data_IF_039933376267
#
_entry.id   IF_039933376267
#
_cell.length_a   1.000
_cell.length_b   1.000
_cell.length_c   1.000
_cell.angle_alpha   90.00
_cell.angle_beta   90.00
_cell.angle_gamma   90.00
#
_symmetry.space_group_name_H-M   'P 1'
#
loop_
_entity.id
_entity.type
_entity.pdbx_description
1 polymer ?
#
# COMPACT_ATOMS: atom_id res chain seq x y z
N UNK A 1 10.02 -3.66 7.56
CA UNK A 1 9.03 -4.17 8.32
C UNK A 1 8.63 -3.90 9.58
N UNK A 2 9.32 -4.82 10.87
CA UNK A 2 8.20 -5.17 11.85
C UNK A 2 8.05 -3.31 12.69
N UNK A 3 9.15 -2.72 12.68
CA UNK A 3 8.89 -1.42 12.82
C UNK A 3 8.13 -0.41 12.40
N UNK A 4 7.29 -0.58 11.37
CA UNK A 4 6.19 -0.25 10.27
C UNK A 4 4.89 -1.04 11.30
N UNK A 5 4.61 -1.55 11.57
CA UNK A 5 3.44 -3.00 12.24
C UNK A 5 3.67 -2.18 13.97
N UNK A 6 4.13 -1.69 14.16
CA UNK A 6 4.31 -0.78 15.19
C UNK A 6 4.04 0.51 15.45
N UNK A 7 4.10 1.23 14.54
CA UNK A 7 4.17 2.50 14.22
C UNK A 7 2.19 2.69 13.03
N UNK A 8 2.39 1.76 12.98
CA UNK A 8 0.69 1.90 11.94
C UNK A 8 -0.65 1.65 13.58
N UNK A 9 -1.75 2.82 13.50
CA UNK A 9 -2.34 2.48 14.68
C UNK A 9 -2.48 1.35 14.97
N UNK A 10 -2.23 1.14 15.93
CA UNK A 10 -2.69 -0.55 16.68
C UNK A 10 -4.24 -0.87 17.03
N UNK A 11 -4.98 0.16 16.93
CA UNK A 11 -6.61 -0.04 16.39
C UNK A 11 -7.12 -0.19 15.19
N UNK A 12 -6.04 -0.30 14.10
CA UNK A 12 -6.58 -0.20 13.00
C UNK A 12 -6.46 -2.33 12.58
N UNK A 13 -5.19 -1.96 13.03
CA UNK A 13 -4.04 -3.47 12.77
C UNK A 13 -5.52 -4.71 13.30
N UNK A 14 -6.28 -4.65 14.51
CA UNK A 14 -7.24 -5.66 14.54
C UNK A 14 -8.57 -5.97 13.45
N UNK A 15 -8.57 -5.26 12.61
CA UNK A 15 -9.23 -5.32 11.69
C UNK A 15 -8.51 -4.84 9.57
N UNK A 16 -7.42 -5.73 10.42
CA UNK A 16 -6.61 -6.07 8.89
C UNK A 16 -7.12 -7.15 8.18
N UNK A 17 -7.58 -7.58 7.40
CA UNK A 17 -8.09 -8.94 6.81
C UNK A 17 -6.53 -9.63 6.40
N UNK A 18 -5.74 -8.92 5.33
CA UNK A 18 -4.90 -9.07 4.51
C UNK A 18 -3.51 -8.19 4.72
N UNK A 19 -2.11 -9.19 4.91
CA UNK A 19 -0.64 -8.36 5.03
C UNK A 19 -0.21 -8.21 3.64
N UNK A 20 0.67 -7.93 3.08
CA UNK A 20 1.51 -8.75 2.12
C UNK A 20 2.72 -7.37 1.34
N UNK A 21 3.26 -8.20 0.39
CA UNK A 21 4.29 -7.39 -0.30
C UNK A 21 3.60 -7.07 -1.55
N UNK A 22 4.19 -5.69 -2.30
CA UNK A 22 3.64 -5.77 -3.72
C UNK A 22 4.93 -5.13 -4.34
N UNK A 23 4.81 -4.62 -5.73
CA UNK A 23 5.91 -4.18 -6.54
C UNK A 23 5.57 -3.09 -7.65
N UNK A 24 5.96 -2.13 -7.70
CA UNK A 24 6.01 -1.59 -8.95
C UNK A 24 5.39 -2.13 -10.56
N UNK A 25 4.74 -2.39 -11.23
CA UNK A 25 4.69 -2.23 -12.27
C UNK A 25 4.65 -1.02 -13.09
N UNK A 26 5.23 -0.85 -14.28
CA UNK A 26 5.45 0.37 -15.11
C UNK A 26 4.83 -0.39 -16.59
N UNK A 27 3.82 0.60 -17.02
CA UNK A 27 3.43 0.40 -18.30
C UNK A 27 3.45 1.71 -19.09
N UNK A 28 3.58 1.59 -20.48
CA UNK A 28 3.76 3.14 -21.48
C UNK A 28 2.17 4.15 -21.04
N UNK A 29 2.53 4.93 -20.77
CA UNK A 29 0.99 5.57 -20.74
C UNK A 29 0.88 6.42 -21.94
N UNK A 30 -0.05 5.86 -22.63
CA UNK A 30 -0.47 6.18 -23.94
C UNK A 30 -0.45 7.69 -24.51
N UNK A 31 -0.68 8.28 -22.76
CA UNK A 31 -1.40 9.94 -23.07
C UNK A 31 -0.10 10.93 -22.55
N UNK A 32 0.49 10.10 -21.67
CA UNK A 32 1.55 10.97 -21.42
C UNK A 32 3.03 10.47 -21.53
N UNK A 33 3.43 9.95 -22.47
CA UNK A 33 4.75 9.32 -22.84
C UNK A 33 5.80 9.23 -22.19
N UNK A 34 6.12 10.67 -21.30
CA UNK A 34 7.22 10.69 -20.36
C UNK A 34 7.16 10.08 -19.25
N UNK A 35 5.85 10.26 -18.77
CA UNK A 35 5.63 9.39 -17.54
C UNK A 35 4.82 8.05 -17.68
N UNK A 36 5.61 7.31 -17.40
CA UNK A 36 5.25 5.88 -17.47
C UNK A 36 3.82 5.55 -16.00
N UNK A 37 2.82 4.84 -16.27
CA UNK A 37 1.69 4.27 -15.65
C UNK A 37 2.58 3.37 -14.64
N UNK A 38 2.25 3.90 -13.66
CA UNK A 38 2.52 3.01 -12.00
C UNK A 38 0.90 2.04 -11.97
N UNK A 39 1.81 0.71 -11.68
CA UNK A 39 0.43 -0.43 -11.43
C UNK A 39 0.90 -1.18 -9.51
N UNK A 40 0.05 -1.01 -8.79
CA UNK A 40 0.58 -1.64 -7.91
C UNK A 40 0.42 -2.83 -8.09
N UNK A 41 1.41 -4.59 -7.92
CA UNK A 41 0.82 -5.38 -8.30
C UNK A 41 1.26 -6.30 -7.12
N UNK A 42 0.29 -6.91 -6.62
CA UNK A 42 0.34 -7.52 -5.10
C UNK A 42 1.25 -8.98 -5.58
N UNK A 43 1.97 -8.96 -4.76
CA UNK A 43 2.93 -10.42 -5.03
C UNK A 43 2.57 -10.97 -3.62
N UNK A 44 3.30 -11.86 -2.92
CA UNK A 44 3.42 -12.42 -1.77
C UNK A 44 2.61 -12.10 -0.34
N UNK A 45 1.31 -12.75 -0.05
CA UNK A 45 0.21 -11.81 0.74
C UNK A 45 -0.08 -13.11 1.80
N UNK A 46 -0.55 -12.57 2.97
CA UNK A 46 -0.84 -13.40 4.37
C UNK A 46 -2.52 -12.88 4.50
N UNK A 47 -3.37 -14.07 4.01
CA UNK A 47 -4.45 -13.60 4.92
C UNK A 47 -5.14 -13.76 6.14
N UNK A 48 -5.06 -12.93 7.09
CA UNK A 48 -5.00 -12.68 8.73
C UNK A 48 -6.65 -13.33 9.28
N UNK A 49 -7.44 -12.37 8.67
CA UNK A 49 -8.84 -12.68 8.96
C UNK A 49 -9.95 -12.49 7.53
N UNK A 50 -11.26 -13.35 7.84
CA UNK A 50 -12.12 -13.84 6.22
C UNK A 50 -12.84 -12.90 7.00
N UNK A 51 -12.96 -11.60 6.41
CA UNK A 51 -14.42 -10.98 6.28
C UNK A 51 -15.11 -10.51 4.93
N UNK A 52 -16.04 -9.84 4.91
CA UNK A 52 -16.60 -9.68 3.54
C UNK A 52 -16.01 -8.50 3.32
N UNK A 53 -16.06 -7.22 3.72
CA UNK A 53 -15.36 -5.81 3.91
C UNK A 53 -13.91 -6.63 3.93
N UNK A 54 -12.93 -5.81 2.64
CA UNK A 54 -11.19 -5.96 2.82
C UNK A 54 -11.11 -4.96 3.73
N UNK A 55 -9.72 -4.94 4.57
CA UNK A 55 -8.96 -3.81 4.73
C UNK A 55 -7.62 -4.88 4.44
N UNK A 56 -7.01 -4.07 3.17
CA UNK A 56 -5.33 -4.77 3.12
C UNK A 56 -4.48 -4.21 2.75
N UNK A 57 -3.33 -4.87 3.21
CA UNK A 57 -2.05 -3.64 3.69
C UNK A 57 -0.97 -4.28 2.70
N UNK A 58 -0.50 -3.63 2.17
CA UNK A 58 1.46 -3.66 1.05
C UNK A 58 2.40 -3.10 1.54
N UNK A 59 3.06 -3.84 1.67
CA UNK A 59 4.40 -3.26 1.15
C UNK A 59 5.03 -3.06 0.41
N UNK A 60 6.02 -2.17 -0.04
CA UNK A 60 7.20 -2.34 -0.90
C UNK A 60 8.18 -1.25 -0.53
N UNK A 61 9.13 -2.05 0.27
CA UNK A 61 10.61 -1.03 0.55
C UNK A 61 11.05 -0.68 -0.82
N UNK A 62 11.17 0.59 -1.15
CA UNK A 62 11.90 1.42 -1.75
C UNK A 62 13.86 0.98 -1.72
N UNK A 63 14.26 1.70 -0.64
CA UNK A 63 15.37 1.68 -0.05
C UNK A 63 15.12 1.98 1.86
N UNK A 64 16.38 1.89 2.39
CA UNK A 64 16.58 1.77 3.81
C UNK A 64 16.01 2.91 4.71
N UNK A 65 14.97 4.11 3.90
CA UNK A 65 14.72 5.11 4.39
C UNK A 65 13.05 4.96 3.66
N UNK A 66 12.76 4.89 2.66
CA UNK A 66 11.70 5.11 1.40
C UNK A 66 10.79 4.00 1.83
N UNK A 67 9.87 3.60 1.95
CA UNK A 67 8.45 2.68 2.15
C UNK A 67 7.35 3.51 1.13
N UNK A 68 6.98 2.58 0.64
CA UNK A 68 5.88 2.81 -0.13
C UNK A 68 4.92 1.69 0.26
N UNK A 69 3.12 2.09 0.79
CA UNK A 69 2.62 1.23 1.43
C UNK A 69 1.04 1.60 0.59
N UNK A 70 0.41 0.26 -0.11
CA UNK A 70 -0.66 0.34 -0.95
C UNK A 70 -1.86 -0.27 -0.13
N UNK A 71 -2.78 0.52 0.42
CA UNK A 71 -3.77 0.11 0.66
C UNK A 71 -5.14 -0.15 0.12
N UNK A 72 -5.83 -1.41 0.13
CA UNK A 72 -6.56 -1.52 -0.16
C UNK A 72 -8.12 -1.46 0.41
N UNK A 73 -9.17 -0.86 0.33
CA UNK A 73 -10.42 -1.22 1.34
C UNK A 73 -11.70 -1.33 0.73
N UNK A 74 -12.01 -2.57 0.42
CA UNK A 74 -14.03 -2.17 -0.18
C UNK A 74 -13.70 -3.82 -0.19
N UNK A 75 -15.30 -3.98 -0.66
CA UNK A 75 -15.88 -5.40 -1.16
C UNK A 75 -14.97 -5.77 -1.83
N UNK A 76 -15.04 -7.02 -2.61
CA UNK A 76 -14.75 -7.48 -4.07
C UNK A 76 -14.54 -6.68 -5.46
N UNK A 77 -15.89 -5.91 -5.64
CA UNK A 77 -15.91 -5.27 -6.73
C UNK A 77 -16.30 -3.71 -6.45
N UNK A 78 -16.15 -3.76 -5.14
CA UNK A 78 -16.18 -1.69 -4.93
C UNK A 78 -15.43 -1.60 -3.83
N UNK A 79 -14.94 -0.23 -4.15
CA UNK A 79 -14.09 0.04 -2.79
C UNK A 79 -12.50 0.89 -3.31
N UNK A 80 -11.80 1.27 -2.33
CA UNK A 80 -10.97 2.36 -2.76
C UNK A 80 -9.43 1.98 -2.48
N UNK A 81 -8.34 2.24 -3.21
CA UNK A 81 -7.15 1.74 -3.50
C UNK A 81 -6.38 3.29 -2.82
N UNK A 82 -5.32 3.36 -2.77
CA UNK A 82 -4.47 4.28 -2.16
C UNK A 82 -2.82 4.01 -2.07
N UNK A 83 -2.17 4.48 -2.83
CA UNK A 83 -1.13 4.29 -2.37
C UNK A 83 0.03 5.23 -2.05
N UNK A 84 0.62 5.20 -0.71
CA UNK A 84 1.34 6.63 0.24
C UNK A 84 2.98 5.88 -0.20
N UNK A 85 3.86 7.43 0.13
CA UNK A 85 5.02 6.83 0.19
C UNK A 85 5.15 7.86 1.61
N UNK A 86 6.01 6.77 2.68
CA UNK A 86 6.62 7.20 3.62
C UNK A 86 8.24 7.43 3.94
N UNK A 87 8.70 8.25 4.27
CA UNK A 87 9.77 8.30 4.96
C UNK A 87 10.16 7.72 6.61
N UNK A 88 11.20 7.48 6.14
CA UNK A 88 11.89 6.84 7.56
C UNK A 88 12.62 8.05 8.19
N UNK A 89 12.48 9.00 8.98
CA UNK A 89 13.26 9.98 9.38
C UNK A 89 13.62 9.86 11.45
N UNK A 90 14.62 9.92 11.96
CA UNK A 90 14.35 9.98 13.28
C UNK A 90 13.83 8.61 14.13
N UNK A 91 13.96 7.88 13.48
CA UNK A 91 12.95 6.56 13.88
C UNK A 91 11.41 6.71 14.03
N UNK A 92 10.84 7.52 13.06
CA UNK A 92 9.70 7.66 12.87
C UNK A 92 9.31 8.10 11.49
N UNK A 93 8.12 6.99 11.10
CA UNK A 93 7.69 7.13 9.64
C UNK A 93 6.64 8.46 9.24
N UNK A 94 6.85 9.19 8.46
CA UNK A 94 6.49 10.36 8.09
C UNK A 94 5.61 9.96 6.81
N UNK A 95 4.58 9.94 6.81
CA UNK A 95 3.56 10.45 5.02
C UNK A 95 4.41 11.32 4.22
N UNK A 96 4.40 11.28 3.41
CA UNK A 96 5.35 12.57 2.56
C UNK A 96 4.28 12.49 1.14
N UNK A 97 3.51 12.08 0.70
CA UNK A 97 3.05 11.91 -0.64
C UNK A 97 1.89 10.86 -1.18
N UNK A 98 0.97 11.26 -1.79
CA UNK A 98 0.16 9.95 -2.61
C UNK A 98 0.64 10.18 -3.39
N UNK A 99 0.54 8.57 -3.50
CA UNK A 99 1.60 8.36 -5.10
C UNK A 99 0.05 7.92 -6.12
N UNK A 100 -0.79 7.05 -5.44
CA UNK A 100 -1.80 6.92 -6.29
C UNK A 100 -3.20 6.98 -5.33
N UNK A 101 -4.28 7.08 -6.12
CA UNK A 101 -5.64 7.06 -5.34
C UNK A 101 -6.68 7.22 -6.45
N UNK A 102 -7.19 5.86 -6.11
CA UNK A 102 -8.45 5.48 -7.17
C UNK A 102 -9.42 4.62 -6.50
N UNK A 103 -10.57 4.94 -6.67
CA UNK A 103 -12.34 4.24 -6.32
C UNK A 103 -12.48 3.23 -7.60
N UNK A 104 -13.13 2.32 -7.23
CA UNK A 104 -13.38 1.81 -8.33
C UNK A 104 -15.28 1.15 -7.40
#
# INVERSE_FOLDING_TARGET
>A
MKKWLLHYEFDTIKEITTLGLFHWDFKPNRRKREKPRRIPRVGGACKLIELSFKISIYFFEIDARTLHVYESLGFSLAGSNVTKEYIFEGEKFTEKSVLLNSIT
#
